data_IF_541527995048
#
_entry.id   IF_541527995048
#
_cell.length_a   1.000
_cell.length_b   1.000
_cell.length_c   1.000
_cell.angle_alpha   90.00
_cell.angle_beta   90.00
_cell.angle_gamma   90.00
#
_symmetry.space_group_name_H-M   'P 1'
#
loop_
_entity.id
_entity.type
_entity.pdbx_description
1 polymer ?
#
# COMPACT_ATOMS: atom_id res chain seq x y z
N UNK A 1 11.77 -27.40 -5.65
CA UNK A 1 11.32 -26.20 -6.84
C UNK A 1 12.28 -24.73 -6.87
N UNK A 2 12.89 -25.12 -7.69
CA UNK A 2 14.09 -23.79 -8.21
C UNK A 2 13.27 -22.88 -8.40
N UNK A 3 14.46 -21.69 -8.56
CA UNK A 3 13.80 -20.12 -8.59
C UNK A 3 13.28 -20.36 -10.25
N UNK A 4 13.84 -20.73 -11.51
CA UNK A 4 13.74 -20.56 -12.37
C UNK A 4 12.31 -21.38 -12.86
N UNK A 5 12.03 -22.68 -12.06
CA UNK A 5 10.81 -22.87 -11.88
C UNK A 5 9.40 -22.45 -12.16
N UNK A 6 9.91 -21.55 -10.58
CA UNK A 6 8.26 -20.27 -10.35
C UNK A 6 8.43 -19.56 -11.28
N UNK A 7 9.61 -18.76 -11.75
CA UNK A 7 9.46 -17.86 -12.67
C UNK A 7 8.78 -18.64 -13.79
N UNK A 8 9.04 -19.74 -14.05
CA UNK A 8 8.00 -20.58 -15.90
C UNK A 8 6.94 -20.38 -15.66
N UNK A 9 6.92 -20.65 -13.89
CA UNK A 9 5.01 -20.76 -14.01
C UNK A 9 4.30 -20.21 -13.92
N UNK A 10 5.20 -18.55 -13.66
CA UNK A 10 3.81 -17.51 -13.84
C UNK A 10 3.52 -17.26 -15.17
N UNK A 11 3.80 -18.10 -16.34
CA UNK A 11 3.07 -17.79 -17.83
C UNK A 11 1.30 -18.79 -17.72
N UNK A 12 1.43 -19.66 -15.69
CA UNK A 12 -0.41 -19.95 -16.06
C UNK A 12 -0.85 -18.77 -15.73
N UNK A 13 -0.63 -17.55 -14.68
CA UNK A 13 -1.21 -16.98 -14.62
C UNK A 13 -0.82 -15.44 -16.01
N UNK A 14 0.20 -15.20 -16.44
CA UNK A 14 -0.23 -14.20 -17.71
C UNK A 14 0.65 -14.76 -18.44
N UNK A 15 0.65 -14.55 -20.01
CA UNK A 15 1.62 -15.19 -21.12
C UNK A 15 2.60 -14.91 -21.22
N UNK A 16 2.88 -13.35 -21.07
CA UNK A 16 3.71 -12.68 -21.05
C UNK A 16 5.07 -12.55 -19.78
N UNK A 17 5.06 -13.50 -19.49
CA UNK A 17 5.35 -13.90 -17.91
C UNK A 17 6.49 -14.49 -17.80
N UNK A 18 7.57 -14.74 -16.92
CA UNK A 18 8.52 -15.77 -17.21
C UNK A 18 9.74 -15.49 -18.03
N UNK A 19 10.07 -14.28 -18.55
CA UNK A 19 10.86 -13.68 -19.30
C UNK A 19 11.65 -12.80 -18.61
N UNK A 20 13.28 -12.83 -18.52
CA UNK A 20 13.83 -11.63 -18.09
C UNK A 20 13.22 -10.17 -18.32
N UNK A 21 13.25 -9.09 -16.95
CA UNK A 21 12.82 -7.75 -17.55
C UNK A 21 14.16 -6.99 -17.89
N UNK A 22 13.83 -5.98 -18.65
CA UNK A 22 14.92 -5.29 -19.28
C UNK A 22 15.28 -4.77 -18.52
N UNK A 23 16.72 -3.95 -17.51
CA UNK A 23 17.30 -2.96 -16.68
C UNK A 23 16.88 -1.78 -16.85
N UNK A 24 16.03 -1.44 -16.00
CA UNK A 24 15.78 0.03 -15.52
C UNK A 24 16.14 0.92 -14.45
N UNK A 25 17.11 1.84 -14.98
CA UNK A 25 17.90 2.30 -13.76
C UNK A 25 17.18 3.86 -13.81
N UNK A 26 16.44 4.54 -12.59
CA UNK A 26 15.65 5.09 -11.61
C UNK A 26 16.95 6.14 -11.37
N UNK A 27 17.70 6.01 -10.74
CA UNK A 27 18.56 7.00 -9.92
C UNK A 27 19.95 7.12 -10.51
N UNK A 28 20.53 7.06 -12.14
CA UNK A 28 21.68 7.19 -12.42
C UNK A 28 21.69 8.70 -12.53
N UNK A 29 21.22 9.76 -13.00
CA UNK A 29 21.26 10.96 -12.83
C UNK A 29 20.50 11.96 -12.07
N UNK A 30 20.91 12.34 -11.14
CA UNK A 30 20.08 12.94 -10.31
C UNK A 30 19.67 14.66 -10.42
N UNK A 31 20.47 15.38 -11.36
CA UNK A 31 20.37 16.44 -11.60
C UNK A 31 18.92 17.22 -12.25
N UNK A 32 18.34 17.45 -11.98
CA UNK A 32 16.76 18.04 -12.16
C UNK A 32 17.00 19.00 -13.05
N UNK A 33 18.21 19.91 -13.72
CA UNK A 33 18.51 20.75 -14.97
C UNK A 33 19.69 19.62 -15.83
N UNK A 34 19.16 19.82 -16.72
CA UNK A 34 20.32 17.90 -18.13
C UNK A 34 20.36 19.70 -18.96
N UNK A 35 21.11 20.26 -19.16
CA UNK A 35 21.46 21.68 -20.11
C UNK A 35 21.74 20.87 -21.49
N UNK A 36 22.42 19.20 -21.37
CA UNK A 36 23.16 18.90 -22.30
C UNK A 36 22.40 17.93 -23.37
N UNK A 37 20.89 17.66 -22.37
CA UNK A 37 19.80 16.73 -22.85
C UNK A 37 18.81 17.56 -24.33
N UNK A 38 18.87 16.56 -25.40
CA UNK A 38 18.95 17.19 -26.71
C UNK A 38 17.37 17.84 -27.02
N UNK A 39 16.31 17.33 -26.53
CA UNK A 39 15.11 17.57 -26.17
C UNK A 39 14.20 17.99 -25.32
N UNK A 40 14.81 17.95 -23.67
CA UNK A 40 14.50 18.41 -22.71
C UNK A 40 15.29 18.65 -21.64
N UNK A 41 15.32 20.03 -21.42
CA UNK A 41 16.63 20.51 -20.00
C UNK A 41 16.12 19.82 -18.67
N UNK A 42 15.08 18.99 -18.86
CA UNK A 42 14.56 18.65 -17.43
C UNK A 42 14.29 17.04 -17.41
N UNK A 43 14.47 16.59 -18.28
CA UNK A 43 14.20 14.66 -19.12
C UNK A 43 13.83 14.28 -17.42
N UNK A 44 15.22 14.02 -16.20
CA UNK A 44 14.78 13.09 -15.58
C UNK A 44 13.13 13.80 -14.46
N UNK A 45 13.54 14.72 -13.92
CA UNK A 45 12.25 14.90 -13.54
C UNK A 45 10.55 14.52 -14.22
N UNK A 46 10.93 15.13 -15.43
CA UNK A 46 10.01 14.90 -16.72
C UNK A 46 9.61 12.87 -16.72
N UNK A 47 10.26 12.23 -16.82
CA UNK A 47 10.84 11.21 -16.54
C UNK A 47 9.97 10.27 -15.18
N UNK A 48 10.15 10.73 -13.87
CA UNK A 48 9.88 10.35 -12.35
C UNK A 48 8.25 10.93 -12.50
N UNK A 49 7.77 11.92 -13.13
CA UNK A 49 6.56 12.64 -12.46
C UNK A 49 5.43 11.78 -13.75
N UNK A 50 6.19 11.42 -14.70
CA UNK A 50 5.09 10.44 -16.07
C UNK A 50 5.55 8.85 -15.68
N UNK A 51 6.19 8.80 -14.65
CA UNK A 51 5.69 7.40 -14.25
C UNK A 51 4.93 6.81 -14.00
N UNK A 52 4.45 5.77 -14.09
CA UNK A 52 3.24 5.05 -13.40
C UNK A 52 3.18 4.78 -11.37
N UNK A 53 4.36 4.72 -11.18
CA UNK A 53 4.91 5.14 -9.75
C UNK A 53 4.48 6.18 -9.03
N UNK A 54 4.36 7.53 -9.26
CA UNK A 54 3.61 8.71 -9.39
C UNK A 54 2.46 8.57 -9.20
N UNK A 55 1.39 8.29 -9.87
CA UNK A 55 0.15 8.08 -9.35
C UNK A 55 0.03 6.94 -8.51
N UNK A 56 1.05 5.87 -8.14
CA UNK A 56 0.93 4.68 -7.78
C UNK A 56 0.60 5.13 -6.29
N UNK A 57 1.69 6.10 -5.99
CA UNK A 57 2.07 6.97 -4.18
C UNK A 57 1.00 7.88 -4.03
N UNK A 58 0.50 8.26 -4.97
CA UNK A 58 -0.82 9.55 -4.74
C UNK A 58 -2.16 7.92 -4.21
N UNK A 59 -2.42 7.77 -5.27
CA UNK A 59 -3.59 6.52 -5.01
C UNK A 59 -3.35 5.49 -3.65
N UNK A 60 -2.25 4.99 -3.39
CA UNK A 60 -1.81 4.27 -2.86
C UNK A 60 -2.21 4.78 -1.17
N UNK A 61 -1.17 5.95 -1.09
CA UNK A 61 -1.93 7.23 0.46
C UNK A 61 -2.96 7.15 0.59
N UNK A 62 -3.68 7.80 -0.69
CA UNK A 62 -5.16 8.16 -0.61
C UNK A 62 -5.70 6.58 -0.04
N UNK A 63 -5.84 5.14 -0.16
CA UNK A 63 -6.28 4.07 -0.24
C UNK A 63 -5.98 4.00 1.42
N UNK A 64 -4.72 3.74 1.81
CA UNK A 64 -3.86 3.82 3.36
C UNK A 64 -4.49 4.90 4.27
N UNK A 65 -4.69 5.85 3.84
CA UNK A 65 -5.39 7.11 4.45
C UNK A 65 -6.69 6.87 5.07
N UNK A 66 -7.83 5.91 3.86
CA UNK A 66 -8.70 5.58 4.33
C UNK A 66 -9.09 4.51 5.12
N UNK A 67 -7.93 3.78 4.58
CA UNK A 67 -8.09 2.16 5.85
C UNK A 67 -7.56 2.94 7.15
N UNK A 68 -6.68 3.12 7.45
CA UNK A 68 -5.89 3.32 8.64
C UNK A 68 -6.69 4.67 9.50
N UNK A 69 -6.82 6.00 9.02
CA UNK A 69 -7.42 6.80 9.62
C UNK A 69 -6.83 7.64 10.65
N UNK A 70 -5.98 7.53 10.45
CA UNK A 70 -4.83 8.24 11.14
C UNK A 70 -3.52 8.60 10.64
N UNK A 71 -3.58 10.27 10.73
CA UNK A 71 -2.58 11.08 10.34
C UNK A 71 -1.12 10.75 10.37
N UNK A 72 -0.59 10.69 12.17
CA UNK A 72 0.76 10.75 12.89
C UNK A 72 1.16 9.30 11.99
N UNK A 73 0.19 8.08 12.30
CA UNK A 73 0.67 6.65 11.57
C UNK A 73 0.79 7.13 10.64
N UNK A 74 -0.02 7.49 9.50
CA UNK A 74 0.54 7.48 8.09
C UNK A 74 1.67 7.97 7.76
N UNK A 75 2.24 8.83 8.35
CA UNK A 75 3.32 9.53 8.28
C UNK A 75 4.39 9.00 8.73
N UNK A 76 4.16 7.61 9.99
CA UNK A 76 5.27 7.16 10.14
C UNK A 76 5.36 5.87 9.40
N UNK A 77 4.33 5.60 8.51
CA UNK A 77 4.44 4.92 7.58
C UNK A 77 4.92 5.23 6.45
N UNK A 78 4.93 6.59 6.14
CA UNK A 78 5.54 6.91 5.05
C UNK A 78 6.77 7.27 4.72
N UNK A 79 7.59 7.82 5.95
CA UNK A 79 8.65 7.95 5.72
C UNK A 79 9.10 6.45 6.56
N UNK A 80 9.05 5.64 7.09
CA UNK A 80 9.18 4.14 7.42
C UNK A 80 9.39 3.44 5.86
N UNK A 81 8.41 3.64 4.98
CA UNK A 81 8.64 3.25 3.76
C UNK A 81 10.24 3.39 2.60
N UNK A 82 10.08 4.60 2.69
CA UNK A 82 11.27 6.01 1.98
C UNK A 82 12.29 5.20 2.94
N UNK A 83 12.55 4.87 3.96
CA UNK A 83 13.77 4.14 4.56
C UNK A 83 14.03 3.06 4.05
N UNK A 84 12.99 2.18 4.13
CA UNK A 84 13.10 0.61 3.55
C UNK A 84 14.03 0.74 1.75
N UNK A 85 13.44 1.84 1.41
CA UNK A 85 14.07 1.74 -0.17
C UNK A 85 15.19 1.76 0.02
N UNK A 86 15.35 3.38 0.78
CA UNK A 86 16.91 3.58 0.83
C UNK A 86 18.08 2.81 1.63
N UNK A 87 17.39 1.28 2.00
CA UNK A 87 17.84 0.30 3.09
C UNK A 87 18.23 -0.56 1.88
N UNK A 88 17.10 -0.78 1.04
CA UNK A 88 17.47 -2.16 0.28
C UNK A 88 17.46 -1.71 -1.69
N UNK A 89 18.18 -0.46 -1.51
CA UNK A 89 18.25 -0.36 -2.54
C UNK A 89 19.72 -0.89 -3.69
N UNK A 90 20.19 -1.07 -3.01
CA UNK A 90 21.45 -2.26 -3.25
C UNK A 90 20.96 -3.88 -3.66
N UNK A 91 20.04 -4.20 -3.25
CA UNK A 91 18.92 -5.54 -4.09
C UNK A 91 18.02 -5.18 -5.10
N UNK A 92 17.66 -3.95 -5.27
CA UNK A 92 16.82 -3.45 -5.85
C UNK A 92 16.51 -1.99 -6.75
N UNK A 93 16.89 -2.48 -8.00
CA UNK A 93 17.18 -1.23 -9.02
C UNK A 93 16.03 -0.62 -8.68
N UNK A 94 14.66 -0.32 -8.78
CA UNK A 94 13.49 0.09 -8.70
C UNK A 94 13.94 1.50 -7.39
N UNK A 95 14.26 0.77 -6.47
CA UNK A 95 14.96 1.80 -5.00
C UNK A 95 16.11 2.23 -5.14
N UNK A 96 16.67 2.56 -5.85
CA UNK A 96 17.75 3.35 -6.29
C UNK A 96 17.52 4.98 -6.87
N UNK A 97 16.19 5.79 -6.25
CA UNK A 97 15.83 6.50 -6.73
C UNK A 97 16.73 7.97 -6.30
N UNK A 98 16.24 9.16 -7.04
CA UNK A 98 17.45 10.40 -6.59
C UNK A 98 17.03 10.70 -5.37
N UNK A 99 17.66 11.79 -4.37
CA UNK A 99 17.42 12.10 -3.02
C UNK A 99 16.09 12.92 -3.11
N UNK A 100 16.04 13.92 -4.38
CA UNK A 100 14.63 14.70 -4.43
C UNK A 100 13.53 14.17 -4.65
N UNK A 101 13.52 13.25 -5.23
CA UNK A 101 12.29 12.11 -5.69
C UNK A 101 11.85 11.56 -4.42
N UNK A 102 12.62 10.53 -3.78
CA UNK A 102 12.32 9.95 -2.57
C UNK A 102 11.73 10.94 -1.50
N UNK A 103 12.21 12.25 -1.36
CA UNK A 103 12.12 13.20 0.13
C UNK A 103 10.76 14.50 -0.67
N UNK A 104 11.38 14.92 -1.82
CA UNK A 104 10.24 16.11 -2.12
C UNK A 104 9.53 14.98 -3.29
N UNK A 105 9.49 14.68 -4.04
CA UNK A 105 8.69 14.21 -4.80
C UNK A 105 7.17 13.01 -3.78
N UNK A 106 7.96 12.10 -3.17
CA UNK A 106 6.92 10.36 -2.57
C UNK A 106 6.98 11.35 -1.56
N UNK A 107 7.81 11.86 -0.82
CA UNK A 107 7.28 11.58 0.66
C UNK A 107 6.14 13.53 0.58
N UNK A 108 6.53 14.69 0.25
CA UNK A 108 6.57 15.88 0.41
C UNK A 108 5.80 15.96 -0.34
N UNK A 109 5.06 15.54 -1.85
CA UNK A 109 3.88 15.83 -2.76
C UNK A 109 2.79 14.59 -2.67
N UNK A 110 3.31 13.44 -3.16
CA UNK A 110 2.80 12.04 -3.47
C UNK A 110 1.68 11.90 -2.52
N UNK A 111 2.95 11.11 -1.41
CA UNK A 111 2.22 10.66 -0.19
C UNK A 111 1.70 11.91 0.73
N UNK A 112 2.18 12.88 1.11
CA UNK A 112 1.50 14.00 1.20
C UNK A 112 -0.22 13.93 1.21
N UNK A 113 0.16 14.66 -0.52
CA UNK A 113 -1.33 14.59 -1.13
C UNK A 113 -2.35 13.43 -0.56
N UNK A 114 -1.96 12.43 -0.92
CA UNK A 114 -2.43 11.40 -1.07
C UNK A 114 -3.47 11.07 0.03
N UNK A 115 -2.45 11.37 1.40
CA UNK A 115 -2.85 11.39 2.83
C UNK A 115 -3.67 12.24 3.08
N UNK A 116 -4.01 13.49 2.76
CA UNK A 116 -4.48 14.59 2.76
C UNK A 116 -5.89 14.15 2.28
N UNK A 117 -5.76 13.92 0.90
CA UNK A 117 -7.06 13.88 0.55
C UNK A 117 -7.94 12.40 0.71
N UNK A 118 -6.97 11.64 1.16
CA UNK A 118 -7.89 10.49 1.89
C UNK A 118 -8.52 10.87 3.15
N UNK A 119 -7.86 11.55 4.20
CA UNK A 119 -8.04 11.70 5.33
C UNK A 119 -9.47 13.06 5.04
N UNK A 120 -9.17 13.41 4.08
CA UNK A 120 -10.60 14.26 3.47
C UNK A 120 -11.71 13.87 3.18
N UNK A 121 -11.26 12.36 2.87
CA UNK A 121 -12.44 11.99 1.73
C UNK A 121 -13.14 10.77 3.16
N UNK A 122 -12.58 10.70 4.35
CA UNK A 122 -12.91 10.35 5.75
C UNK A 122 -13.31 11.02 6.57
N UNK A 123 -13.01 12.36 6.51
CA UNK A 123 -14.04 13.22 7.02
C UNK A 123 -15.52 13.55 6.74
N UNK A 124 -15.26 13.55 5.27
CA UNK A 124 -16.46 13.98 4.55
C UNK A 124 -17.89 12.84 4.79
N UNK A 125 -16.91 11.35 4.97
CA UNK A 125 -17.86 10.32 5.15
C UNK A 125 -19.04 10.42 6.34
N UNK A 126 -17.27 10.81 7.11
CA UNK A 126 -17.84 10.55 8.97
C UNK A 126 -19.22 11.74 9.18
N UNK A 127 -19.23 12.84 8.23
CA UNK A 127 -20.56 13.88 8.79
C UNK A 127 -21.49 13.40 8.28
N UNK A 128 -22.00 12.10 7.67
CA UNK A 128 -22.96 11.86 7.54
C UNK A 128 -23.31 10.51 7.28
N UNK A 129 -24.34 10.92 8.22
CA UNK A 129 -25.75 10.37 8.90
C UNK A 129 -26.66 9.18 7.96
N UNK A 130 -26.74 7.66 7.93
CA UNK A 130 -26.69 7.05 7.20
C UNK A 130 -28.22 6.21 7.40
N UNK A 131 -29.18 6.70 7.04
CA UNK A 131 -30.54 6.06 7.41
C UNK A 131 -30.67 4.86 6.40
N UNK A 132 -30.68 3.80 7.52
CA UNK A 132 -29.81 2.45 6.97
C UNK A 132 -31.29 1.82 6.68
N UNK A 133 -32.57 2.75 5.95
CA UNK A 133 -33.32 1.96 5.09
C UNK A 133 -33.13 0.45 3.99
N UNK A 134 -33.63 -0.37 3.94
CA UNK A 134 -33.31 -1.68 3.07
C UNK A 134 -33.47 -1.48 1.96
N UNK A 135 -32.46 -2.18 1.22
CA UNK A 135 -32.44 -1.60 -0.60
C UNK A 135 -33.72 -1.91 -1.23
N UNK A 136 -34.74 -2.85 -0.63
CA UNK A 136 -36.03 -2.97 -1.38
C UNK A 136 -37.25 -1.89 -0.89
N UNK A 137 -36.66 -0.95 0.04
CA UNK A 137 -37.16 0.29 -0.05
C UNK A 137 -36.67 1.31 -0.32
N UNK A 138 -35.90 1.51 -1.61
CA UNK A 138 -35.23 2.70 -2.19
C UNK A 138 -36.34 2.94 -3.27
N UNK A 139 -36.73 4.02 -3.46
CA UNK A 139 -37.84 4.25 -4.63
C UNK A 139 -36.85 4.56 -5.86
N UNK A 140 -36.06 4.62 -6.36
CA UNK A 140 -35.24 5.25 -8.06
C UNK A 140 -34.06 3.52 -7.68
N UNK A 141 -33.77 3.90 -9.06
CA UNK A 141 -32.62 2.58 -9.32
C UNK A 141 -31.27 3.08 -9.07
N UNK A 142 -31.03 4.44 -9.03
CA UNK A 142 -30.37 5.30 -8.77
C UNK A 142 -29.79 5.11 -6.77
N UNK A 143 -30.88 4.87 -6.22
CA UNK A 143 -30.89 4.89 -4.53
C UNK A 143 -31.01 3.61 -4.38
N UNK A 144 -31.05 2.69 -5.38
CA UNK A 144 -30.52 1.03 -5.61
C UNK A 144 -29.34 0.75 -5.49
N UNK A 145 -28.74 1.23 -6.34
CA UNK A 145 -27.04 1.44 -6.78
C UNK A 145 -26.30 2.07 -5.46
N UNK A 146 -26.76 3.06 -5.00
CA UNK A 146 -26.00 3.94 -4.05
C UNK A 146 -26.14 3.46 -2.83
N UNK A 147 -26.81 2.27 -2.86
CA UNK A 147 -27.61 1.48 -1.25
C UNK A 147 -26.56 0.59 -1.52
N UNK A 148 -26.32 -0.19 -2.29
CA UNK A 148 -25.54 -1.09 -2.52
C UNK A 148 -23.67 -1.04 -2.78
N UNK A 149 -23.57 -0.13 -2.80
CA UNK A 149 -22.19 0.44 -2.87
C UNK A 149 -21.79 0.87 -1.71
N UNK A 150 -23.20 1.59 -0.83
CA UNK A 150 -23.22 1.94 0.67
C UNK A 150 -22.91 0.62 2.04
N UNK A 151 -22.89 -0.36 1.14
CA UNK A 151 -23.04 -1.74 2.04
C UNK A 151 -21.39 -1.78 2.13
N UNK A 152 -20.47 -1.31 1.40
CA UNK A 152 -19.01 -1.73 0.91
C UNK A 152 -18.19 -0.64 2.17
N UNK A 153 -19.21 0.53 2.47
CA UNK A 153 -18.68 1.85 3.52
C UNK A 153 -19.39 1.18 4.82
N UNK A 154 -18.22 1.60 5.83
CA UNK A 154 -18.77 1.66 6.85
C UNK A 154 -19.79 1.82 7.82
N UNK A 155 -20.54 1.24 8.52
CA UNK A 155 -21.31 1.48 9.62
C UNK A 155 -21.07 2.85 10.41
N UNK A 156 -19.75 3.05 11.01
CA UNK A 156 -19.54 4.24 10.93
C UNK A 156 -17.90 4.41 10.68
N UNK A 157 -17.89 6.09 10.60
CA UNK A 157 -16.59 6.84 9.48
C UNK A 157 -15.74 6.83 10.64
N UNK A 158 -15.68 6.68 11.99
CA UNK A 158 -15.43 6.86 13.45
C UNK A 158 -13.88 7.08 13.47
N UNK A 159 -12.55 7.40 13.61
CA UNK A 159 -11.40 7.51 13.76
C UNK A 159 -10.91 7.15 14.82
N UNK A 160 -10.26 5.58 13.68
CA UNK A 160 -9.58 4.46 14.53
C UNK A 160 -8.69 5.47 15.57
N UNK A 161 -8.69 5.34 16.80
CA UNK A 161 -8.19 5.36 18.02
C UNK A 161 -6.63 4.36 18.04
N UNK A 162 -5.29 4.90 17.96
CA UNK A 162 -4.24 3.84 17.88
C UNK A 162 -3.56 4.19 19.25
N UNK A 163 -3.77 5.86 19.58
CA UNK A 163 -2.77 5.90 21.01
C UNK A 163 -1.18 5.44 21.24
N UNK A 164 -0.38 5.36 20.10
CA UNK A 164 0.76 4.15 20.39
C UNK A 164 1.02 5.10 21.95
N UNK A 165 1.14 6.22 22.36
CA UNK A 165 1.67 6.17 23.43
C UNK A 165 1.41 6.31 24.68
N UNK A 166 0.38 5.19 24.80
CA UNK A 166 -0.43 5.26 26.50
C UNK A 166 0.30 4.35 26.97
N UNK A 167 1.08 3.54 26.65
CA UNK A 167 1.78 2.90 27.51
C UNK A 167 3.05 1.82 26.51
N UNK A 168 3.91 1.23 27.22
CA UNK A 168 4.66 0.44 26.73
C UNK A 168 4.08 -0.84 25.49
N UNK A 169 3.49 -1.33 26.34
CA UNK A 169 2.57 -2.33 25.59
C UNK A 169 1.78 -2.11 24.23
N UNK A 170 1.19 -0.72 24.39
CA UNK A 170 0.17 -0.41 23.44
C UNK A 170 1.47 0.09 22.06
N UNK A 171 2.56 0.74 22.46
CA UNK A 171 3.45 1.25 21.34
C UNK A 171 3.80 -0.07 20.99
N UNK A 172 4.53 -0.91 21.36
CA UNK A 172 4.67 -2.03 20.37
C UNK A 172 3.34 -2.88 20.05
N UNK A 173 2.47 -3.23 20.34
CA UNK A 173 1.42 -3.51 19.88
C UNK A 173 1.05 -2.61 18.19
N UNK A 174 1.13 -0.80 18.20
CA UNK A 174 0.70 -0.46 17.10
C UNK A 174 2.21 -0.58 16.22
N UNK A 175 3.78 -0.54 17.02
CA UNK A 175 4.78 -0.51 15.91
C UNK A 175 4.72 -2.08 15.15
N UNK A 176 3.90 -3.39 15.97
CA UNK A 176 3.95 -4.26 15.13
C UNK A 176 2.93 -4.32 14.22
N UNK A 177 1.98 -3.37 14.20
CA UNK A 177 1.17 -3.54 12.94
C UNK A 177 2.24 -2.48 12.05
N UNK A 178 2.71 -1.45 12.23
CA UNK A 178 3.93 -1.01 11.55
C UNK A 178 4.67 -1.80 10.45
N UNK A 179 5.19 -2.65 11.09
CA UNK A 179 6.37 -3.99 10.77
C UNK A 179 5.16 -4.71 9.59
N UNK A 180 4.46 -5.19 10.03
CA UNK A 180 3.79 -5.77 9.59
C UNK A 180 3.22 -5.30 7.84
N UNK A 181 2.52 -3.78 8.30
CA UNK A 181 2.09 -3.43 6.79
C UNK A 181 3.71 -2.98 5.76
N UNK A 182 4.50 -2.31 6.36
CA UNK A 182 5.73 -2.38 5.79
C UNK A 182 6.16 -3.73 5.15
N UNK A 183 5.93 -4.53 5.62
CA UNK A 183 6.52 -5.92 5.11
C UNK A 183 5.58 -6.47 4.14
N UNK A 184 4.33 -6.11 4.29
CA UNK A 184 3.73 -6.43 3.13
C UNK A 184 3.96 -5.78 2.00
N UNK A 185 4.31 -4.44 2.34
CA UNK A 185 4.43 -3.62 0.97
C UNK A 185 5.59 -3.81 0.45
N UNK A 186 6.81 -3.57 1.28
CA UNK A 186 8.04 -4.90 0.48
C UNK A 186 8.12 -5.68 0.20
N UNK A 187 7.48 -6.91 0.18
CA UNK A 187 6.46 -7.99 -0.63
C UNK A 187 6.48 -7.90 -1.65
N UNK A 188 5.66 -6.80 -1.99
CA UNK A 188 5.20 -6.56 -3.12
C UNK A 188 6.50 -6.44 -4.25
N UNK A 189 7.48 -5.60 -3.66
CA UNK A 189 8.74 -5.81 -4.88
C UNK A 189 9.59 -6.44 -4.90
N UNK A 190 9.71 -7.24 -4.06
CA UNK A 190 10.75 -8.52 -4.15
C UNK A 190 9.98 -9.47 -4.49
N UNK A 191 8.40 -9.28 -4.36
CA UNK A 191 8.18 -10.63 -5.23
C UNK A 191 7.88 -10.05 -6.94
N UNK A 192 7.84 -9.27 -7.05
CA UNK A 192 7.84 -8.77 -8.80
C UNK A 192 9.28 -9.02 -9.24
N UNK A 193 10.41 -8.55 -7.98
CA UNK A 193 11.59 -8.95 -8.95
C UNK A 193 12.22 -10.33 -9.05
N UNK A 194 11.76 -10.70 -8.05
CA UNK A 194 12.66 -12.65 -7.94
C UNK A 194 11.65 -13.08 -8.80
N UNK A 195 9.84 -13.00 -9.13
CA UNK A 195 9.07 -13.32 -10.39
C UNK A 195 9.30 -12.98 -11.59
N UNK A 196 10.19 -11.98 -11.79
CA UNK A 196 10.05 -11.00 -12.94
C UNK A 196 8.63 -10.77 -13.74
N UNK A 197 8.12 -10.36 -12.52
CA UNK A 197 6.84 -9.72 -12.87
C UNK A 197 6.91 -8.04 -13.05
N UNK A 198 6.63 -7.32 -14.44
CA UNK A 198 6.89 -6.43 -14.59
C UNK A 198 5.52 -5.38 -13.99
N UNK A 199 6.11 -4.16 -13.50
CA UNK A 199 5.16 -3.15 -12.65
C UNK A 199 4.32 -2.66 -13.09
N UNK A 200 3.54 -2.84 -14.87
CA UNK A 200 2.21 -2.55 -15.26
C UNK A 200 1.81 -3.64 -15.57
N UNK A 201 2.70 -4.86 -14.71
CA UNK A 201 1.11 -6.35 -14.65
C UNK A 201 0.04 -6.24 -14.47
N UNK A 202 -1.06 -6.69 -14.57
CA UNK A 202 -1.93 -6.94 -13.96
C UNK A 202 -2.38 -7.62 -12.45
N UNK A 203 -1.09 -8.71 -12.54
CA UNK A 203 -1.79 -9.56 -11.49
C UNK A 203 -0.88 -8.33 -10.18
N UNK A 204 0.25 -7.87 -10.70
CA UNK A 204 0.45 -6.64 -9.47
C UNK A 204 -0.84 -6.21 -9.02
N UNK A 205 -1.34 -5.44 -9.83
CA UNK A 205 -3.14 -4.77 -9.90
C UNK A 205 -4.11 -5.64 -8.90
N UNK A 206 -4.11 -6.86 -9.36
CA UNK A 206 -5.21 -7.73 -8.61
C UNK A 206 -4.78 -8.28 -7.22
N UNK A 207 -3.20 -8.24 -7.11
CA UNK A 207 -2.51 -8.52 -5.34
C UNK A 207 -2.96 -7.67 -4.70
N UNK A 208 -2.72 -6.29 -5.19
CA UNK A 208 -3.31 -4.98 -4.22
C UNK A 208 -4.55 -4.90 -4.17
N UNK A 209 -5.23 -5.38 -4.85
CA UNK A 209 -6.69 -5.24 -4.58
C UNK A 209 -7.14 -5.96 -3.86
N UNK A 210 -6.36 -7.45 -3.60
CA UNK A 210 -6.91 -8.27 -3.16
C UNK A 210 -6.59 -7.82 -1.75
N UNK A 211 -5.14 -7.32 -1.26
CA UNK A 211 -4.85 -6.90 -0.08
C UNK A 211 -5.69 -5.33 0.25
N UNK A 212 -5.76 -4.92 -0.85
CA UNK A 212 -6.79 -3.63 0.17
C UNK A 212 -8.19 -4.15 0.80
N UNK A 213 -8.56 -5.40 -0.04
CA UNK A 213 -10.01 -6.22 0.59
C UNK A 213 -9.63 -6.62 1.72
N UNK A 214 -9.02 -7.48 1.73
CA UNK A 214 -8.73 -8.11 3.13
C UNK A 214 -7.70 -7.09 4.61
N UNK A 215 -7.28 -6.19 4.31
CA UNK A 215 -6.80 -5.18 5.03
C UNK A 215 -8.06 -4.23 5.87
N UNK A 216 -8.78 -4.14 4.89
CA UNK A 216 -10.46 -3.37 5.67
C UNK A 216 -10.63 -4.05 6.69
N UNK A 217 -11.23 -5.61 7.35
CA UNK A 217 -11.55 -6.15 7.77
C UNK A 217 -10.31 -6.16 8.89
N UNK A 218 -9.37 -6.46 8.31
CA UNK A 218 -8.37 -6.82 9.68
C UNK A 218 -7.89 -5.46 10.26
N UNK A 219 -7.53 -4.30 9.86
CA UNK A 219 -7.51 -3.23 10.83
C UNK A 219 -8.46 -2.86 11.36
N UNK A 220 -9.50 -3.24 11.10
CA UNK A 220 -10.74 -3.17 11.85
C UNK A 220 -10.93 -4.23 13.40
N UNK A 221 -10.54 -5.57 12.95
CA UNK A 221 -10.66 -6.19 13.81
C UNK A 221 -9.37 -5.82 15.02
N UNK A 222 -8.06 -5.65 14.88
CA UNK A 222 -6.71 -5.08 14.99
C UNK A 222 -7.21 -4.18 16.09
N UNK A 223 -8.29 -2.99 15.64
CA UNK A 223 -7.88 -1.61 16.49
C UNK A 223 -8.90 -2.01 17.57
N UNK A 224 -10.11 -2.93 17.10
CA UNK A 224 -10.98 -3.56 18.06
C UNK A 224 -10.42 -4.10 19.23
N UNK A 225 -9.10 -5.23 18.72
CA UNK A 225 -8.92 -5.66 19.62
C UNK A 225 -7.71 -5.38 20.53
N UNK A 226 -7.20 -4.08 20.22
CA UNK A 226 -6.22 -3.45 21.13
C UNK A 226 -7.31 -2.18 22.51
N UNK A 227 -8.59 -2.17 21.33
CA UNK A 227 -9.21 -1.37 22.36
C UNK A 227 -9.83 -2.30 23.18
N UNK A 228 -10.61 -3.74 23.33
CA UNK A 228 -11.05 -4.43 24.18
C UNK A 228 -9.99 -4.29 25.95
N UNK A 229 -10.99 -3.89 26.68
CA UNK A 229 -10.25 -4.00 27.86
C UNK A 229 -10.78 -5.60 28.67
N UNK A 230 -11.52 -6.49 28.22
CA UNK A 230 -11.45 -7.98 28.46
C UNK A 230 -10.57 -8.43 29.10
N UNK A 231 -10.02 -9.25 30.24
CA UNK A 231 -9.16 -10.25 30.03
C UNK A 231 -8.58 -11.48 29.19
N UNK A 232 -9.77 -11.84 28.71
CA UNK A 232 -9.34 -12.84 27.17
C UNK A 232 -9.68 -12.16 26.27
N UNK A 233 -8.73 -12.09 25.68
CA UNK A 233 -8.79 -11.33 24.00
C UNK A 233 -8.28 -12.09 23.24
N UNK A 234 -9.46 -11.93 21.90
CA UNK A 234 -8.81 -13.02 20.66
C UNK A 234 -8.65 -11.99 19.77
N UNK A 235 -7.26 -12.23 18.87
CA UNK A 235 -7.33 -11.79 17.11
C UNK A 235 -8.07 -12.09 16.52
N UNK A 236 -8.61 -11.27 15.91
CA UNK A 236 -9.71 -11.99 14.75
C UNK A 236 -9.36 -12.57 13.77
N UNK A 237 -10.36 -13.01 13.25
CA UNK A 237 -9.63 -14.26 11.70
C UNK A 237 -9.45 -13.65 10.46
N UNK A 238 -9.52 -12.21 10.39
CA UNK A 238 -8.45 -11.43 8.79
C UNK A 238 -7.25 -10.92 9.53
N UNK A 239 -7.09 -10.55 10.57
CA UNK A 239 -5.66 -10.56 11.44
C UNK A 239 -4.68 -11.94 11.08
N UNK A 240 -5.42 -12.98 11.03
CA UNK A 240 -4.25 -14.45 11.15
C UNK A 240 -4.05 -14.57 9.71
N UNK A 241 -4.89 -14.32 8.86
CA UNK A 241 -5.08 -14.57 7.94
C UNK A 241 -4.01 -14.06 6.92
N UNK A 242 -4.25 -12.01 7.72
CA UNK A 242 -3.08 -11.51 6.41
C UNK A 242 -1.77 -11.66 7.03
N UNK A 243 -1.78 -12.04 8.42
CA UNK A 243 -0.30 -12.56 8.96
C UNK A 243 0.24 -13.83 8.30
N UNK A 244 -0.97 -14.46 7.96
CA UNK A 244 -0.69 -15.99 7.75
C UNK A 244 0.19 -15.91 5.72
N UNK A 245 -0.48 -14.93 5.43
CA UNK A 245 -0.43 -14.14 3.99
C UNK A 245 0.87 -13.90 3.94
N UNK A 246 1.41 -12.38 5.14
CA UNK A 246 2.08 -12.00 4.84
C UNK A 246 3.41 -12.58 4.83
N UNK A 247 3.57 -13.71 6.07
CA UNK A 247 4.46 -14.36 5.94
C UNK A 247 4.88 -15.45 4.93
N UNK A 248 3.87 -15.85 4.52
CA UNK A 248 4.09 -17.07 3.25
C UNK A 248 4.51 -16.25 1.92
N UNK A 249 4.52 -14.82 2.06
CA UNK A 249 5.05 -14.19 1.00
C UNK A 249 6.16 -13.73 1.02
N UNK A 250 6.71 -13.51 2.60
CA UNK A 250 8.38 -13.49 3.08
C UNK A 250 9.05 -14.31 2.91
N UNK A 251 8.74 -15.52 2.76
CA UNK A 251 9.40 -16.86 3.10
C UNK A 251 9.37 -17.13 1.17
N UNK A 252 8.43 -16.78 0.69
CA UNK A 252 8.90 -16.73 -0.80
C UNK A 252 9.60 -15.67 -1.28
N UNK A 253 9.79 -14.54 -0.75
CA UNK A 253 10.54 -13.36 -0.94
C UNK A 253 12.42 -14.50 -0.46
N UNK A 254 12.23 -14.80 0.78
CA UNK A 254 13.91 -15.17 1.02
C UNK A 254 13.79 -16.61 0.30
N UNK A 255 12.89 -17.43 -0.29
CA UNK A 255 13.65 -18.87 -0.98
C UNK A 255 14.45 -18.25 -2.49
N UNK A 256 13.50 -17.30 -3.09
CA UNK A 256 13.94 -16.88 -4.60
C UNK A 256 14.75 -15.38 -4.27
N UNK A 257 14.80 -14.92 -3.52
CA UNK A 257 15.74 -13.78 -3.55
C UNK A 257 17.15 -13.90 -3.04
N UNK A 258 17.81 -15.20 -3.56
CA UNK A 258 18.81 -15.85 -3.12
C UNK A 258 19.28 -16.27 -4.57
#
# INVERSE_FOLDING_TARGET
QRRDDARQFMKFLHPDLGIELPERSYGADCRLYVPDHPTNRFKNLYDTIFDEFFLAHIFGWWGKAILIRNQPLLWVLSIGFELLELTFRHMLPNFNECWWDSIVLDILICNWFGIWAGMHTVRYFDGKTYEWVGISRQPNIIGRVKRTLGQFTPAHWDKDEWHPLQGPWRFIQVLTLCIIFLTVELNTFFLKFSLWIPPRNPVILYRLILWWLIAIPTIREYNSYLQDRKPVKKVGSFCWLSTGICIVELLICIKFGT
#
